data_IF_042595780083
#
_entry.id   IF_042595780083
#
_cell.length_a   1.000
_cell.length_b   1.000
_cell.length_c   1.000
_cell.angle_alpha   90.00
_cell.angle_beta   90.00
_cell.angle_gamma   90.00
#
_symmetry.space_group_name_H-M   'P 1'
#
loop_
_entity.id
_entity.type
_entity.pdbx_description
1 polymer ?
#
# COMPACT_ATOMS: atom_id res chain seq x y z
N UNK A 1 20.97 17.05 14.31
CA UNK A 1 21.37 15.62 13.66
C UNK A 1 20.61 15.12 12.49
N UNK A 2 21.03 14.82 11.53
CA UNK A 2 20.20 14.61 10.09
C UNK A 2 19.70 13.14 10.35
N UNK A 3 18.90 12.95 10.01
CA UNK A 3 18.00 11.43 10.29
C UNK A 3 18.93 10.05 8.94
N UNK A 4 19.56 9.56 9.21
CA UNK A 4 19.90 8.70 8.40
C UNK A 4 19.34 7.73 7.92
N UNK A 5 19.49 7.68 6.24
CA UNK A 5 18.19 7.51 5.17
C UNK A 5 18.26 5.63 5.45
N UNK A 6 17.28 5.41 5.78
CA UNK A 6 16.61 4.02 6.20
C UNK A 6 15.74 3.74 4.63
N UNK A 7 16.79 2.74 3.75
CA UNK A 7 15.83 2.49 2.38
C UNK A 7 15.04 1.78 3.30
N UNK A 8 14.69 0.32 4.19
CA UNK A 8 13.68 -0.56 4.15
C UNK A 8 12.68 0.22 5.04
N UNK A 9 11.56 -0.62 5.30
CA UNK A 9 10.63 -0.76 5.64
C UNK A 9 10.56 -1.49 7.11
N UNK A 10 9.94 -1.14 8.37
CA UNK A 10 9.80 -1.91 9.80
C UNK A 10 8.74 -2.81 9.45
N UNK A 11 7.41 -1.86 8.58
CA UNK A 11 6.43 -2.45 8.52
C UNK A 11 5.79 -2.74 6.85
N UNK A 12 5.03 -3.49 6.54
CA UNK A 12 3.61 -2.93 5.41
C UNK A 12 2.34 -3.27 5.02
N UNK A 13 1.35 -2.61 4.95
CA UNK A 13 0.46 -3.25 4.98
C UNK A 13 0.20 -4.53 3.97
N UNK A 14 -0.59 -5.39 4.65
CA UNK A 14 -1.06 -6.76 3.66
C UNK A 14 -2.51 -6.21 3.39
N UNK A 15 -3.35 -6.52 1.97
CA UNK A 15 -4.46 -6.29 1.90
C UNK A 15 -5.47 -7.37 2.45
N UNK A 16 -6.32 -6.94 2.84
CA UNK A 16 -7.67 -7.74 3.30
C UNK A 16 -7.98 -8.73 2.32
N UNK A 17 -7.95 -8.24 1.49
CA UNK A 17 -8.23 -9.26 0.47
C UNK A 17 -7.62 -9.94 -0.67
N UNK A 18 -6.36 -10.41 0.19
CA UNK A 18 -5.17 -11.06 -0.42
C UNK A 18 -5.37 -12.08 -0.88
N UNK A 19 -6.66 -12.96 -0.54
CA UNK A 19 -6.93 -14.53 -0.27
C UNK A 19 -8.17 -14.18 -1.45
N UNK A 20 -8.81 -12.99 -2.31
CA UNK A 20 -9.76 -12.74 -3.17
C UNK A 20 -8.62 -12.22 -4.61
N UNK A 21 -7.45 -12.09 -4.14
CA UNK A 21 -6.37 -12.20 -5.61
C UNK A 21 -5.90 -13.51 -6.33
N UNK A 22 -6.49 -13.37 -7.47
CA UNK A 22 -6.47 -14.46 -8.67
C UNK A 22 -5.65 -15.27 -8.16
N UNK A 23 -4.09 -14.77 -8.45
CA UNK A 23 -2.63 -15.16 -8.19
C UNK A 23 -2.60 -15.63 -6.58
N UNK A 24 -2.75 -15.37 -6.01
CA UNK A 24 -2.92 -15.79 -4.97
C UNK A 24 -3.44 -16.74 -4.82
N UNK A 25 -4.91 -16.85 -5.04
CA UNK A 25 -5.69 -18.16 -5.08
C UNK A 25 -4.96 -19.52 -5.85
N UNK A 26 -4.77 -19.10 -6.92
CA UNK A 26 -3.77 -19.69 -8.05
C UNK A 26 -2.95 -20.04 -7.48
N UNK A 27 -1.98 -19.73 -6.56
CA UNK A 27 -0.89 -19.96 -5.85
C UNK A 27 -0.88 -21.24 -4.67
N UNK A 28 -1.94 -20.70 -3.88
CA UNK A 28 -2.58 -21.78 -2.52
C UNK A 28 -3.13 -22.90 -3.57
N UNK A 29 -3.88 -22.81 -4.54
CA UNK A 29 -4.05 -24.13 -5.31
C UNK A 29 -3.17 -25.62 -5.98
N UNK A 30 -2.36 -24.46 -6.46
CA UNK A 30 -0.80 -25.06 -6.96
C UNK A 30 0.21 -25.85 -5.86
N UNK A 31 0.41 -24.70 -4.94
CA UNK A 31 1.48 -25.20 -4.34
C UNK A 31 0.82 -25.50 -2.62
N UNK A 32 -0.48 -25.23 -2.64
CA UNK A 32 -1.25 -25.69 -1.32
C UNK A 32 -0.84 -24.37 -0.12
N UNK A 33 -1.67 -24.63 1.03
CA UNK A 33 -1.77 -23.14 1.94
C UNK A 33 -0.27 -22.82 2.68
N UNK A 34 0.75 -23.78 2.53
CA UNK A 34 1.75 -22.79 3.01
C UNK A 34 2.62 -22.38 2.25
N UNK A 35 2.37 -22.23 1.04
CA UNK A 35 2.88 -21.03 -0.05
C UNK A 35 2.40 -19.71 -0.06
N UNK A 36 1.91 -19.46 1.16
CA UNK A 36 1.25 -17.99 1.31
C UNK A 36 2.53 -17.49 2.11
N UNK A 37 2.83 -18.70 3.04
CA UNK A 37 3.83 -18.20 4.36
C UNK A 37 5.14 -18.15 3.58
N UNK A 38 5.45 -18.23 2.63
CA UNK A 38 6.63 -18.61 2.16
C UNK A 38 6.29 -17.33 0.73
N UNK A 39 5.44 -16.93 0.43
CA UNK A 39 4.93 -15.53 -0.22
C UNK A 39 5.08 -14.91 0.98
N UNK A 40 4.85 -14.43 2.29
CA UNK A 40 4.64 -13.16 2.94
C UNK A 40 6.09 -13.21 3.59
N UNK A 41 7.01 -14.34 3.67
CA UNK A 41 8.20 -14.31 4.19
C UNK A 41 8.93 -13.35 2.86
N UNK A 42 8.88 -13.72 2.09
CA UNK A 42 9.61 -13.16 0.87
C UNK A 42 9.21 -11.60 0.67
N UNK A 43 8.26 -11.15 0.86
CA UNK A 43 7.72 -9.78 0.91
C UNK A 43 8.41 -8.93 2.26
N UNK A 44 8.26 -9.91 3.33
CA UNK A 44 9.07 -9.35 4.70
C UNK A 44 10.68 -9.10 4.56
N UNK A 45 11.26 -9.55 3.62
CA UNK A 45 12.09 -9.74 3.08
C UNK A 45 12.47 -8.57 2.26
N UNK A 46 11.85 -8.48 1.09
CA UNK A 46 11.76 -7.55 0.07
C UNK A 46 11.51 -6.30 0.74
N UNK A 47 10.73 -5.48 1.59
CA UNK A 47 10.21 -4.42 2.04
C UNK A 47 11.53 -4.12 3.36
N UNK A 48 12.44 -5.43 4.13
CA UNK A 48 12.94 -4.91 5.02
C UNK A 48 14.46 -4.58 4.14
N UNK A 49 14.62 -4.79 2.42
CA UNK A 49 15.12 -4.52 1.97
C UNK A 49 15.33 -2.96 0.84
N UNK A 50 13.97 -2.84 0.90
CA UNK A 50 13.26 -1.60 0.34
C UNK A 50 12.10 -1.94 -0.64
N UNK A 51 12.36 -1.67 -1.94
CA UNK A 51 11.30 -2.58 -3.14
C UNK A 51 11.82 -3.96 -3.85
N UNK A 52 12.97 -4.33 -3.68
CA UNK A 52 13.34 -5.37 -4.11
C UNK A 52 14.53 -6.46 -3.13
N UNK A 53 14.29 -7.23 -3.58
CA UNK A 53 15.77 -7.88 -2.98
C UNK A 53 16.40 -8.89 -4.26
N UNK A 54 17.77 -9.39 -3.97
CA UNK A 54 18.47 -10.10 -4.67
C UNK A 54 18.68 -11.22 -4.53
N UNK A 55 18.34 -12.18 -5.32
CA UNK A 55 17.84 -14.25 -5.17
C UNK A 55 19.58 -14.45 -4.98
N UNK A 56 19.72 -15.19 -3.92
CA UNK A 56 20.78 -15.79 -3.60
C UNK A 56 20.62 -17.14 -3.23
N UNK A 57 21.91 -17.88 -3.93
CA UNK A 57 21.55 -19.82 -3.91
C UNK A 57 21.50 -19.83 -2.14
N UNK A 58 21.73 -19.34 -1.44
CA UNK A 58 21.16 -19.74 0.11
C UNK A 58 19.83 -19.16 0.76
N UNK A 59 19.29 -18.36 -0.40
CA UNK A 59 17.86 -18.06 0.11
C UNK A 59 16.79 -19.23 0.49
N UNK A 60 16.90 -19.82 -0.26
CA UNK A 60 16.32 -21.52 -0.17
C UNK A 60 16.47 -22.10 1.08
N UNK A 61 18.07 -22.22 1.43
CA UNK A 61 18.11 -22.35 2.82
C UNK A 61 17.72 -21.60 4.05
N UNK A 62 18.02 -20.48 4.10
CA UNK A 62 17.27 -19.26 5.01
C UNK A 62 15.85 -19.79 5.08
N UNK A 63 15.73 -19.39 4.31
CA UNK A 63 13.44 -19.63 4.03
C UNK A 63 13.28 -20.90 4.52
N UNK A 64 13.85 -22.11 4.63
CA UNK A 64 13.95 -23.38 4.96
C UNK A 64 14.03 -23.53 6.74
N UNK A 65 15.06 -22.78 7.49
CA UNK A 65 15.43 -22.42 8.50
C UNK A 65 13.78 -22.60 9.20
N UNK A 66 13.58 -20.93 8.56
CA UNK A 66 12.86 -20.16 9.13
C UNK A 66 11.57 -20.65 9.23
N UNK A 67 11.23 -21.23 7.87
CA UNK A 67 9.92 -22.03 7.78
C UNK A 67 9.40 -23.52 7.79
N UNK A 68 10.62 -24.10 8.69
CA UNK A 68 10.06 -25.52 8.47
C UNK A 68 10.27 -26.48 7.32
N UNK A 69 10.03 -25.75 6.01
CA UNK A 69 9.91 -26.08 5.02
C UNK A 69 11.02 -26.38 3.93
N UNK A 70 10.82 -27.39 3.28
CA UNK A 70 12.13 -28.53 2.24
C UNK A 70 12.29 -27.21 1.53
N UNK A 71 13.44 -26.51 0.65
CA UNK A 71 14.26 -25.81 0.31
C UNK A 71 13.55 -26.58 -1.36
N UNK A 72 13.97 -27.47 -1.55
CA UNK A 72 13.23 -27.75 -2.98
C UNK A 72 11.63 -27.30 -2.87
N UNK A 73 10.56 -27.32 -2.14
CA UNK A 73 9.22 -26.83 -2.25
C UNK A 73 9.35 -25.19 -1.96
N UNK A 74 10.37 -24.32 -1.48
CA UNK A 74 10.33 -22.93 -1.61
C UNK A 74 10.67 -22.67 -3.13
N UNK A 75 11.91 -23.23 -3.30
CA UNK A 75 12.35 -23.03 -4.95
C UNK A 75 10.72 -23.15 -5.80
N UNK A 76 10.16 -24.54 -5.43
CA UNK A 76 8.90 -25.03 -6.31
C UNK A 76 7.84 -22.99 -6.08
N UNK A 77 7.48 -23.19 -5.24
CA UNK A 77 7.10 -21.75 -4.70
C UNK A 77 7.00 -20.27 -5.20
N UNK A 78 8.52 -20.25 -5.54
CA UNK A 78 8.91 -18.93 -6.15
C UNK A 78 8.53 -18.77 -7.76
N UNK A 79 9.21 -20.08 -8.39
CA UNK A 79 9.38 -20.53 -9.40
C UNK A 79 7.29 -20.35 -10.22
N UNK A 80 6.74 -20.28 -9.00
CA UNK A 80 5.32 -20.68 -9.31
C UNK A 80 4.67 -18.83 -9.03
N UNK A 81 5.30 -17.92 -8.35
CA UNK A 81 4.87 -16.35 -8.05
C UNK A 81 5.59 -16.14 -9.55
N UNK A 82 7.12 -16.62 -9.82
CA UNK A 82 6.99 -15.72 -11.22
C UNK A 82 6.38 -16.05 -12.35
N UNK A 83 5.70 -17.78 -12.67
CA UNK A 83 4.81 -17.72 -13.53
C UNK A 83 3.09 -16.91 -13.60
N UNK A 84 2.92 -16.94 -12.38
CA UNK A 84 2.00 -16.29 -11.90
C UNK A 84 2.02 -14.71 -12.24
N UNK A 85 3.01 -14.32 -12.09
CA UNK A 85 3.37 -12.55 -11.90
C UNK A 85 3.18 -12.25 -11.01
N UNK A 86 3.37 -12.42 -9.80
CA UNK A 86 3.50 -11.72 -8.38
C UNK A 86 5.15 -11.27 -8.08
N UNK A 87 5.60 -11.63 -8.70
CA UNK A 87 6.88 -11.13 -9.30
C UNK A 87 7.70 -10.92 -10.44
N UNK A 88 8.45 -9.82 -10.61
CA UNK A 88 8.34 -9.91 -12.82
C UNK A 88 9.57 -10.53 -13.02
N UNK A 89 9.18 -11.85 -13.86
CA UNK A 89 10.27 -12.96 -14.10
C UNK A 89 11.22 -12.55 -15.15
N UNK A 90 10.95 -11.16 -15.60
CA UNK A 90 12.20 -10.80 -16.83
C UNK A 90 13.24 -10.03 -15.95
N UNK A 91 13.21 -9.31 -15.00
CA UNK A 91 14.05 -8.95 -14.15
C UNK A 91 14.69 -9.93 -12.97
N UNK A 92 14.08 -11.04 -12.59
CA UNK A 92 14.41 -12.59 -12.06
C UNK A 92 15.01 -13.32 -13.13
N UNK A 93 15.05 -13.33 -13.96
CA UNK A 93 15.80 -14.39 -15.24
C UNK A 93 16.90 -13.29 -15.79
N UNK A 94 16.77 -11.72 -16.07
CA UNK A 94 17.79 -11.26 -16.24
C UNK A 94 19.22 -10.98 -14.86
N UNK A 95 18.43 -10.52 -13.82
CA UNK A 95 19.41 -9.71 -12.70
C UNK A 95 18.88 -10.55 -11.60
N UNK A 96 18.66 -12.16 -11.42
CA UNK A 96 17.89 -12.51 -9.65
C UNK A 96 17.29 -11.78 -9.16
N UNK A 97 16.45 -10.88 -9.51
CA UNK A 97 16.01 -9.69 -8.68
C UNK A 97 14.67 -10.19 -8.13
N UNK A 98 13.83 -10.29 -7.06
CA UNK A 98 12.58 -10.35 -6.45
C UNK A 98 12.25 -9.27 -6.30
N UNK A 99 11.17 -8.39 -7.30
CA UNK A 99 10.29 -7.32 -7.18
C UNK A 99 8.92 -7.75 -8.10
N UNK A 100 8.09 -6.83 -8.00
CA UNK A 100 7.08 -6.53 -9.23
C UNK A 100 6.54 -4.79 -8.81
N UNK A 101 5.61 -4.61 -9.41
CA UNK A 101 5.46 -3.33 -10.00
C UNK A 101 4.60 -2.91 -9.05
N UNK A 102 3.75 -3.74 -8.34
CA UNK A 102 2.81 -4.01 -7.30
C UNK A 102 3.67 -3.45 -5.75
N UNK A 103 4.58 -4.31 -5.34
CA UNK A 103 5.67 -4.07 -4.49
C UNK A 103 6.25 -2.76 -4.51
N UNK A 104 6.53 -2.25 -5.96
CA UNK A 104 7.19 -0.94 -6.15
C UNK A 104 6.49 0.29 -5.63
N UNK A 105 4.77 0.21 -5.97
CA UNK A 105 4.14 1.33 -6.02
C UNK A 105 3.66 1.18 -4.32
N UNK A 106 3.04 -0.19 -3.74
CA UNK A 106 3.24 0.09 -2.33
C UNK A 106 4.42 0.49 -1.71
N UNK A 107 5.44 0.32 -1.80
CA UNK A 107 6.75 0.73 -1.52
C UNK A 107 6.47 2.30 -1.56
N UNK A 108 6.18 3.15 -2.43
CA UNK A 108 6.33 4.19 -2.95
C UNK A 108 5.19 4.74 -2.09
N UNK A 109 3.88 4.10 -2.38
CA UNK A 109 3.04 4.98 -1.38
C UNK A 109 2.98 4.96 0.07
N UNK A 110 3.85 3.89 1.26
CA UNK A 110 4.06 3.90 2.24
C UNK A 110 5.12 5.02 2.17
N UNK A 111 6.25 5.11 1.41
CA UNK A 111 7.16 6.07 1.42
C UNK A 111 6.56 7.51 1.73
N UNK A 112 5.67 8.17 0.96
CA UNK A 112 4.72 9.25 0.97
C UNK A 112 3.67 8.90 2.46
N UNK A 113 3.00 8.21 3.09
CA UNK A 113 2.16 8.22 3.99
C UNK A 113 3.36 8.21 5.35
N UNK A 114 4.91 7.72 5.42
CA UNK A 114 5.46 8.26 6.39
C UNK A 114 6.08 9.11 6.26
N UNK A 115 6.20 10.16 5.20
CA UNK A 115 6.55 11.29 4.92
C UNK A 115 7.94 10.96 4.70
N UNK A 116 8.26 10.03 4.24
CA UNK A 116 9.80 9.20 4.27
C UNK A 116 10.23 9.79 2.89
N UNK A 117 11.73 9.87 2.57
CA UNK A 117 12.03 10.08 0.74
C UNK A 117 12.05 8.86 0.23
N UNK A 118 11.14 8.88 -1.06
CA UNK A 118 10.82 7.59 -2.03
C UNK A 118 11.48 7.65 -3.07
N UNK A 119 12.92 6.89 -3.23
CA UNK A 119 13.61 6.79 -4.19
C UNK A 119 13.75 4.97 -4.92
N UNK A 120 13.23 5.22 -6.02
CA UNK A 120 12.84 3.90 -6.68
C UNK A 120 14.07 4.12 -8.00
N UNK A 121 15.12 3.58 -8.22
CA UNK A 121 16.27 3.76 -8.94
C UNK A 121 16.20 2.59 -9.66
N UNK A 122 16.95 1.62 -9.15
CA UNK A 122 17.61 0.36 -9.63
C UNK A 122 15.96 -0.29 -9.98
N UNK A 123 15.87 -1.31 -10.75
CA UNK A 123 14.73 -2.48 -11.12
C UNK A 123 13.50 -1.58 -11.40
N UNK A 124 13.35 0.06 -11.94
CA UNK A 124 12.08 0.45 -12.13
C UNK A 124 10.93 -0.35 -12.20
N UNK A 125 10.26 -0.77 -12.20
CA UNK A 125 8.89 -0.94 -13.34
C UNK A 125 7.78 -0.19 -13.17
N UNK A 126 7.44 1.37 -12.27
CA UNK A 126 6.50 2.15 -12.04
C UNK A 126 7.06 2.98 -13.38
N UNK A 127 6.62 2.72 -14.52
CA UNK A 127 6.60 4.33 -15.57
C UNK A 127 6.34 5.75 -14.92
N UNK A 128 7.70 6.48 -15.02
CA UNK A 128 6.97 7.77 -15.06
C UNK A 128 6.17 8.63 -15.87
N UNK A 129 4.79 8.60 -14.91
CA UNK A 129 3.74 9.66 -15.69
C UNK A 129 4.79 10.48 -16.06
N UNK A 130 4.60 10.86 -17.59
CA UNK A 130 4.64 11.74 -18.24
C UNK A 130 3.91 12.74 -17.40
N UNK A 131 4.14 14.38 -17.21
CA UNK A 131 2.90 15.02 -16.53
C UNK A 131 2.09 15.29 -18.04
N UNK A 132 1.02 14.83 -17.91
CA UNK A 132 -0.05 15.35 -19.30
C UNK A 132 -0.15 16.80 -19.17
N UNK A 133 0.41 17.48 -20.22
CA UNK A 133 0.18 18.24 -20.67
C UNK A 133 -1.34 18.89 -20.60
N UNK A 134 -1.44 19.60 -20.01
CA UNK A 134 -2.83 19.81 -19.83
C UNK A 134 -3.15 21.04 -21.41
N UNK A 135 -3.75 20.22 -22.44
CA UNK A 135 -4.43 20.55 -23.96
C UNK A 135 -5.74 21.37 -23.22
N UNK A 136 -5.70 22.61 -22.75
CA UNK A 136 -7.11 23.77 -23.13
C UNK A 136 -8.39 22.75 -24.03
N UNK A 137 -8.95 22.22 -23.67
CA UNK A 137 -9.97 22.06 -24.27
C UNK A 137 -11.01 23.26 -24.35
N UNK A 138 -11.69 23.85 -25.97
CA UNK A 138 -12.64 24.68 -25.78
C UNK A 138 -13.92 24.27 -25.54
N UNK A 139 -14.58 25.23 -24.68
CA UNK A 139 -15.91 24.81 -24.43
C UNK A 139 -17.18 24.74 -25.33
N UNK A 140 -17.77 23.51 -25.74
CA UNK A 140 -18.73 23.70 -26.82
C UNK A 140 -20.23 23.00 -25.98
N UNK A 141 -20.93 23.47 -25.63
CA UNK A 141 -22.80 22.66 -25.41
C UNK A 141 -22.75 21.52 -26.59
N UNK A 142 -23.51 20.69 -25.49
CA UNK A 142 -24.44 20.43 -26.70
C UNK A 142 -24.88 18.78 -25.68
N UNK A 143 -26.42 18.35 -25.18
CA UNK A 143 -26.98 16.98 -24.68
C UNK A 143 -27.33 16.17 -25.69
N UNK A 144 -27.85 15.21 -25.34
CA UNK A 144 -27.69 14.06 -25.30
C UNK A 144 -27.83 12.19 -26.27
N UNK A 145 -27.66 11.74 -26.20
CA UNK A 145 -28.12 10.20 -26.22
C UNK A 145 -27.24 8.82 -26.13
N UNK A 146 -27.70 8.35 -25.01
CA UNK A 146 -27.76 6.66 -25.41
C UNK A 146 -27.25 6.29 -25.77
N UNK A 147 -26.20 4.79 -25.70
CA UNK A 147 -26.44 3.68 -25.94
C UNK A 147 -25.62 2.75 -25.08
N UNK A 148 -25.91 2.04 -24.43
CA UNK A 148 -25.27 0.22 -23.89
C UNK A 148 -24.22 -0.22 -24.12
N UNK A 149 -23.10 -0.63 -23.38
CA UNK A 149 -23.03 -2.17 -23.50
C UNK A 149 -21.37 -2.34 -23.15
N UNK A 150 -20.87 -2.66 -22.06
CA UNK A 150 -20.15 -3.55 -21.46
C UNK A 150 -19.41 -3.39 -19.96
N UNK A 151 -19.30 -3.87 -19.24
CA UNK A 151 -19.01 -3.65 -18.00
C UNK A 151 -17.55 -4.44 -17.91
N UNK A 152 -16.56 -3.62 -17.67
CA UNK A 152 -15.47 -3.68 -17.18
C UNK A 152 -14.80 -2.87 -16.04
N UNK A 153 -15.66 -3.28 -14.74
CA UNK A 153 -15.33 -2.83 -13.23
C UNK A 153 -13.42 -2.55 -13.60
N UNK A 154 -13.12 -0.89 -13.40
CA UNK A 154 -11.93 -1.01 -13.27
C UNK A 154 -12.29 -0.10 -11.80
N UNK A 155 -12.07 -0.70 -10.81
CA UNK A 155 -11.97 0.40 -9.21
C UNK A 155 -10.77 0.78 -9.85
N UNK A 156 -11.01 2.32 -10.15
CA UNK A 156 -9.94 3.76 -9.79
C UNK A 156 -10.57 4.03 -8.79
N UNK A 157 -9.72 3.47 -7.49
CA UNK A 157 -10.26 4.89 -6.29
C UNK A 157 -10.11 6.42 -6.59
N UNK A 158 -10.83 7.24 -7.39
CA UNK A 158 -10.97 8.04 -7.44
C UNK A 158 -10.54 8.86 -6.50
N UNK A 159 -9.34 9.56 -6.14
CA UNK A 159 -9.34 10.09 -4.98
C UNK A 159 -9.41 11.22 -4.99
N UNK A 160 -11.24 11.80 -4.83
CA UNK A 160 -11.33 13.13 -4.08
C UNK A 160 -10.78 14.23 -3.23
N UNK A 161 -10.10 15.27 -3.64
CA UNK A 161 -8.98 16.14 -2.38
C UNK A 161 -9.98 16.23 -1.07
N UNK A 162 -9.88 15.85 -0.32
CA UNK A 162 -10.53 15.88 0.97
C UNK A 162 -10.72 17.42 0.86
N UNK A 163 -11.91 17.68 1.09
CA UNK A 163 -12.83 19.15 0.83
C UNK A 163 -13.44 19.66 1.75
N UNK A 164 -13.29 18.90 3.07
CA UNK A 164 -14.41 18.96 4.49
C UNK A 164 -13.39 20.30 5.53
N UNK A 165 -13.93 20.81 5.67
CA UNK A 165 -13.77 22.40 6.36
C UNK A 165 -13.36 21.80 7.92
N UNK A 166 -12.30 22.30 8.69
CA UNK A 166 -12.19 22.08 10.14
C UNK A 166 -13.59 21.97 11.15
N UNK A 167 -14.21 22.47 10.81
CA UNK A 167 -15.22 22.27 11.58
C UNK A 167 -16.44 21.44 11.01
N UNK A 168 -16.50 20.84 9.64
CA UNK A 168 -16.91 19.61 9.80
C UNK A 168 -16.35 18.78 10.06
N UNK A 169 -15.02 18.55 9.91
CA UNK A 169 -14.24 17.25 10.90
C UNK A 169 -14.40 17.17 11.79
N UNK A 170 -14.48 18.65 12.63
CA UNK A 170 -14.77 18.65 14.24
C UNK A 170 -15.61 18.09 14.63
N UNK A 171 -16.89 18.26 13.70
CA UNK A 171 -18.43 17.68 13.38
C UNK A 171 -18.64 16.73 13.78
N UNK A 172 -18.06 15.64 12.72
CA UNK A 172 -18.03 14.50 12.54
C UNK A 172 -16.92 13.91 13.79
N UNK A 173 -16.26 14.02 14.39
CA UNK A 173 -15.13 13.70 15.09
C UNK A 173 -16.09 13.28 16.68
N UNK A 174 -16.76 14.61 16.78
CA UNK A 174 -18.05 15.21 17.95
C UNK A 174 -18.90 13.72 17.88
N UNK A 175 -19.37 12.97 16.88
CA UNK A 175 -20.72 12.27 16.21
C UNK A 175 -19.62 10.83 16.66
N UNK A 176 -18.83 10.52 16.18
CA UNK A 176 -18.64 9.10 16.60
C UNK A 176 -17.95 8.37 17.79
N UNK A 177 -18.89 8.72 18.48
CA UNK A 177 -19.38 7.56 19.97
C UNK A 177 -18.01 6.51 19.99
N UNK A 178 -18.14 5.47 18.90
CA UNK A 178 -17.16 4.76 18.73
C UNK A 178 -15.68 5.17 19.10
N UNK A 179 -15.04 6.07 18.94
CA UNK A 179 -13.68 6.68 18.32
C UNK A 179 -13.54 7.22 20.04
N UNK A 180 -14.62 8.27 20.55
CA UNK A 180 -14.70 9.09 21.97
C UNK A 180 -14.51 8.32 22.70
N UNK A 181 -15.21 6.28 22.92
CA UNK A 181 -15.27 5.29 23.79
C UNK A 181 -13.79 5.12 24.20
N UNK A 182 -13.03 4.79 22.70
CA UNK A 182 -11.82 4.33 22.96
C UNK A 182 -10.52 5.51 23.22
N UNK A 183 -11.01 6.47 23.40
CA UNK A 183 -9.95 7.84 23.76
C UNK A 183 -10.21 7.63 25.05
N UNK A 184 -11.63 7.64 25.75
CA UNK A 184 -11.71 7.99 27.18
C UNK A 184 -11.22 6.63 27.87
N UNK A 185 -11.14 5.48 27.30
CA UNK A 185 -10.01 4.25 27.77
C UNK A 185 -8.90 4.22 27.65
N UNK A 186 -8.36 4.85 26.63
CA UNK A 186 -7.16 5.50 26.14
C UNK A 186 -6.32 6.45 27.21
N UNK A 187 -7.14 7.75 27.75
CA UNK A 187 -6.55 8.74 28.21
C UNK A 187 -7.48 8.46 29.67
N UNK A 188 -8.00 7.27 29.92
CA UNK A 188 -8.96 7.89 31.50
C UNK A 188 -9.58 9.00 31.63
N UNK A 189 -10.08 9.91 30.57
CA UNK A 189 -10.83 11.15 31.00
C UNK A 189 -12.69 10.68 30.30
N UNK A 190 -13.46 11.80 30.46
CA UNK A 190 -14.87 11.19 30.08
C UNK A 190 -14.99 12.05 28.99
N UNK A 191 -16.15 11.90 28.11
CA UNK A 191 -16.19 12.07 26.80
C UNK A 191 -16.60 13.83 26.76
N UNK A 192 -16.99 14.54 27.83
CA UNK A 192 -17.28 15.64 27.79
C UNK A 192 -16.35 16.88 28.25
N UNK A 193 -14.88 15.82 28.52
CA UNK A 193 -13.78 16.42 28.44
C UNK A 193 -12.95 16.59 27.11
N UNK A 194 -13.46 15.09 26.32
CA UNK A 194 -12.67 15.19 25.00
C UNK A 194 -13.69 16.15 24.26
N UNK A 195 -14.62 16.35 24.02
CA UNK A 195 -15.74 17.14 23.07
C UNK A 195 -15.01 18.48 23.63
N UNK A 196 -14.85 18.96 24.27
CA UNK A 196 -14.01 20.26 25.18
C UNK A 196 -12.65 20.42 24.22
N UNK A 197 -11.41 19.65 24.50
CA UNK A 197 -10.08 19.52 23.96
C UNK A 197 -10.33 19.15 22.68
N UNK A 198 -11.53 18.88 21.53
CA UNK A 198 -11.86 19.19 19.92
C UNK A 198 -11.69 20.60 20.06
N UNK A 199 -12.86 21.52 20.61
CA UNK A 199 -13.15 22.63 20.60
C UNK A 199 -12.18 23.21 20.31
N UNK A 200 -11.37 23.60 21.65
CA UNK A 200 -10.09 24.18 21.70
C UNK A 200 -8.96 23.62 20.69
N UNK A 201 -8.94 22.40 20.24
CA UNK A 201 -8.31 22.42 18.95
C UNK A 201 -8.71 22.78 17.82
N UNK A 202 -9.90 22.63 17.47
CA UNK A 202 -10.59 23.87 16.22
C UNK A 202 -10.45 24.97 16.41
N UNK A 203 -10.24 26.04 17.68
CA UNK A 203 -9.20 27.08 17.95
C UNK A 203 -8.37 27.59 17.47
N UNK A 204 -7.62 26.39 18.02
CA UNK A 204 -5.81 26.62 17.53
C UNK A 204 -5.58 26.83 16.51
N UNK A 205 -6.38 25.58 15.58
CA UNK A 205 -6.16 25.12 13.88
C UNK A 205 -6.85 26.25 13.28
N UNK A 206 -7.99 27.11 13.64
CA UNK A 206 -8.20 28.19 12.63
C UNK A 206 -7.34 29.72 13.10
N UNK A 207 -6.80 29.63 14.42
CA UNK A 207 -5.38 30.85 14.97
C UNK A 207 -4.24 30.49 14.10
N UNK A 208 -4.08 29.27 13.41
CA UNK A 208 -3.07 28.89 12.87
C UNK A 208 -2.82 28.98 11.18
N UNK A 209 -4.46 29.96 10.89
CA UNK A 209 -4.46 29.51 9.50
C UNK A 209 -4.99 28.24 8.84
N UNK A 210 -5.15 27.37 9.52
CA UNK A 210 -5.25 25.56 9.15
C UNK A 210 -7.22 25.85 9.56
N UNK A 211 -7.71 26.29 7.86
CA UNK A 211 -8.87 26.15 8.15
C UNK A 211 -9.35 24.77 6.67
N UNK A 212 -8.34 24.67 5.95
CA UNK A 212 -8.17 23.13 4.97
C UNK A 212 -7.17 22.54 5.59
#
# INVERSE_FOLDING_TARGET
>A
MARTFKKGLDYFPLDIDIFNDLKIRKLIKYQGGKAITVYALLLCNIYKSGYYMKWDKELPFICSELTGFEEAYISEVIKTCLTLGLFSKELFDAEKVLTSKGIQERYSRICVQCRRVCYIGDYNLIEKRKPKQTEKLPRKNDNPQTIQGSTTVQNELQYEPYSMTIDEEIAELKKDECWLDQLQVLHATNISSLRSSLDDFRVQCLADGKDR
#
